data_IF_090362838340
#
_entry.id   IF_090362838340
#
_cell.length_a   1.000
_cell.length_b   1.000
_cell.length_c   1.000
_cell.angle_alpha   90.00
_cell.angle_beta   90.00
_cell.angle_gamma   90.00
#
_symmetry.space_group_name_H-M   'P 1'
#
loop_
_entity.id
_entity.type
_entity.pdbx_description
1 polymer ?
#
# COMPACT_ATOMS: atom_id res chain seq x y z
N UNK A 1 15.99 -23.99 14.55
CA UNK A 1 16.19 -22.93 14.37
C UNK A 1 16.02 -22.66 12.66
N UNK A 2 16.21 -22.90 11.90
CA UNK A 2 15.79 -23.20 10.30
C UNK A 2 13.99 -23.17 10.56
N UNK A 3 13.23 -23.95 11.18
CA UNK A 3 11.66 -23.89 10.87
C UNK A 3 10.99 -23.26 11.59
N UNK A 4 11.78 -21.90 12.18
CA UNK A 4 11.23 -20.42 12.88
C UNK A 4 11.65 -19.60 11.50
N UNK A 5 12.76 -19.18 11.29
CA UNK A 5 13.34 -18.77 10.38
C UNK A 5 12.80 -18.82 8.83
N UNK A 6 12.18 -19.78 8.39
CA UNK A 6 11.63 -20.22 7.23
C UNK A 6 10.04 -20.27 8.03
N UNK A 7 9.34 -19.92 8.88
CA UNK A 7 7.54 -19.75 9.34
C UNK A 7 7.89 -17.85 9.20
N UNK A 8 9.14 -17.24 9.77
CA UNK A 8 8.93 -15.71 9.69
C UNK A 8 8.73 -15.16 8.38
N UNK A 9 9.97 -16.30 7.58
CA UNK A 9 9.87 -15.16 5.99
C UNK A 9 8.59 -15.67 5.42
N UNK A 10 8.08 -16.81 5.51
CA UNK A 10 6.30 -16.69 5.13
C UNK A 10 5.21 -16.09 5.20
N UNK A 11 5.30 -15.57 6.92
CA UNK A 11 4.83 -14.76 7.45
C UNK A 11 4.56 -13.27 7.17
N UNK A 12 6.04 -12.88 6.60
CA UNK A 12 6.19 -11.50 5.75
C UNK A 12 5.21 -11.80 4.13
N UNK A 13 6.47 -13.06 3.28
CA UNK A 13 5.53 -13.26 2.26
C UNK A 13 3.96 -12.89 2.63
N UNK A 14 3.28 -13.47 3.23
CA UNK A 14 1.77 -13.34 2.91
C UNK A 14 1.22 -12.32 3.75
N UNK A 15 2.24 -11.42 4.41
CA UNK A 15 1.37 -10.00 4.73
C UNK A 15 1.57 -8.93 3.70
N UNK A 16 3.17 -8.94 2.91
CA UNK A 16 3.17 -8.37 1.91
C UNK A 16 2.32 -8.98 0.49
N UNK A 17 2.00 -9.85 0.65
CA UNK A 17 0.48 -10.63 -0.91
C UNK A 17 -0.55 -10.30 -0.15
N UNK A 18 -0.93 -10.13 0.90
CA UNK A 18 -2.02 -9.23 0.78
C UNK A 18 -2.05 -7.70 0.80
N UNK A 19 -1.12 -6.98 1.07
CA UNK A 19 -1.36 -5.49 1.04
C UNK A 19 -0.90 -5.11 -0.52
N UNK A 20 -0.17 -6.03 -0.79
CA UNK A 20 -0.10 -5.43 -2.52
C UNK A 20 -1.53 -5.75 -3.31
N UNK A 21 -2.19 -7.10 -3.27
CA UNK A 21 -3.96 -7.48 -3.43
C UNK A 21 -5.00 -6.19 -2.71
N UNK A 22 -4.09 -5.29 -2.01
CA UNK A 22 -5.20 -4.47 -1.83
C UNK A 22 -5.68 -4.44 -0.16
N UNK A 23 -5.14 -4.96 0.19
CA UNK A 23 -5.81 -4.97 2.02
C UNK A 23 -4.21 -4.21 2.83
N UNK A 24 -5.34 -2.81 2.85
CA UNK A 24 -4.78 -2.04 3.69
C UNK A 24 -4.67 -1.57 5.03
N UNK A 25 -6.30 -2.01 5.65
CA UNK A 25 -6.17 -2.00 7.36
C UNK A 25 -5.55 -3.41 7.91
N UNK A 26 -5.21 -3.15 9.65
CA UNK A 26 -4.74 -4.30 10.31
C UNK A 26 -5.76 -5.23 10.27
N UNK A 27 -7.00 -5.16 10.02
CA UNK A 27 -7.84 -6.28 10.24
C UNK A 27 -7.82 -7.37 8.85
N UNK A 28 -7.85 -6.40 7.84
CA UNK A 28 -8.17 -6.99 6.26
C UNK A 28 -6.40 -7.52 6.00
N UNK A 29 -5.66 -7.48 6.37
CA UNK A 29 -4.45 -7.93 6.53
C UNK A 29 -4.45 -9.29 7.15
N UNK A 30 -4.46 -8.90 8.60
CA UNK A 30 -4.90 -10.04 9.14
C UNK A 30 -5.45 -11.56 9.08
N UNK A 31 -6.49 -10.94 8.40
CA UNK A 31 -7.93 -11.85 7.58
C UNK A 31 -6.95 -12.43 6.78
N UNK A 32 -6.46 -11.73 5.47
CA UNK A 32 -6.16 -12.25 4.35
C UNK A 32 -4.64 -13.14 4.19
N UNK A 33 -3.89 -12.72 5.22
CA UNK A 33 -2.68 -13.23 5.65
C UNK A 33 -2.79 -14.59 6.58
N UNK A 34 -4.12 -14.69 7.07
CA UNK A 34 -4.13 -15.74 8.00
C UNK A 34 -3.00 -15.61 9.27
N UNK A 35 -2.65 -14.20 9.79
CA UNK A 35 -2.12 -13.73 10.86
C UNK A 35 -3.00 -13.05 12.15
N UNK A 36 -2.64 -13.61 13.27
CA UNK A 36 -3.06 -13.37 14.54
C UNK A 36 -2.91 -11.56 14.55
N UNK A 37 -3.96 -10.64 14.90
CA UNK A 37 -3.24 -9.25 14.97
C UNK A 37 -2.39 -8.97 16.06
N UNK A 38 -2.08 -9.52 16.87
CA UNK A 38 -1.22 -9.26 18.07
C UNK A 38 0.06 -9.51 17.49
N UNK A 39 0.32 -10.55 16.39
CA UNK A 39 1.57 -11.12 16.04
C UNK A 39 2.07 -10.05 14.93
N UNK A 40 0.69 -10.22 13.62
CA UNK A 40 0.79 -9.03 12.95
C UNK A 40 1.65 -7.85 13.31
N UNK A 41 1.31 -7.09 13.96
CA UNK A 41 2.00 -5.90 14.62
C UNK A 41 3.43 -5.86 14.59
N UNK A 42 3.55 -6.67 15.07
CA UNK A 42 5.34 -6.78 14.76
C UNK A 42 6.00 -7.28 13.36
N UNK A 43 5.36 -7.81 12.90
CA UNK A 43 5.89 -8.12 11.42
C UNK A 43 5.45 -6.76 10.74
N UNK A 44 4.91 -5.89 10.68
CA UNK A 44 4.73 -4.45 10.43
C UNK A 44 5.28 -3.44 10.71
N UNK A 45 5.87 -3.49 12.60
CA UNK A 45 6.64 -2.80 12.52
C UNK A 45 7.73 -2.88 11.34
N UNK A 46 8.47 -4.55 12.10
CA UNK A 46 9.58 -5.14 10.95
C UNK A 46 9.48 -4.40 10.02
N UNK A 47 8.62 -4.57 8.86
CA UNK A 47 8.66 -3.97 7.40
C UNK A 47 8.60 -2.54 7.30
N UNK A 48 7.88 -1.96 8.67
CA UNK A 48 8.34 -0.37 7.93
C UNK A 48 9.59 -0.39 8.33
N UNK A 49 10.59 -0.46 9.28
CA UNK A 49 11.73 -0.27 9.97
C UNK A 49 12.52 -1.22 8.34
N UNK A 50 12.20 -1.97 8.13
CA UNK A 50 13.08 -1.97 6.90
C UNK A 50 12.53 -1.28 5.61
N UNK A 51 11.70 -0.38 5.67
CA UNK A 51 11.32 0.46 4.41
C UNK A 51 10.52 0.16 3.66
N UNK A 52 9.73 -0.87 3.90
CA UNK A 52 9.15 -1.67 2.55
C UNK A 52 8.01 -1.68 2.97
N UNK A 53 7.35 -1.21 3.72
CA UNK A 53 6.13 -0.77 4.52
C UNK A 53 6.05 0.30 4.75
N UNK A 54 4.90 1.64 4.97
CA UNK A 54 4.43 2.33 5.14
C UNK A 54 3.30 2.39 6.12
N UNK A 55 3.06 2.73 6.96
CA UNK A 55 1.77 3.26 7.47
C UNK A 55 1.23 4.84 7.48
N UNK A 56 0.50 4.81 6.56
CA UNK A 56 -0.20 6.37 6.25
C UNK A 56 -1.29 6.57 7.11
N UNK A 57 -1.00 7.70 8.06
CA UNK A 57 -2.33 8.25 8.91
C UNK A 57 -2.45 9.61 8.12
N UNK A 58 -4.28 9.86 8.30
CA UNK A 58 -4.70 10.96 7.33
C UNK A 58 -4.26 12.19 8.11
N UNK A 59 -4.34 13.41 7.04
CA UNK A 59 -3.67 14.93 7.37
C UNK A 59 -4.40 15.22 8.34
N UNK A 60 -5.62 15.08 8.72
CA UNK A 60 -6.96 15.39 9.60
C UNK A 60 -6.71 15.00 10.83
N UNK A 61 -5.61 14.24 11.22
CA UNK A 61 -5.06 13.35 12.50
C UNK A 61 -4.20 13.81 13.52
N UNK A 62 -4.10 14.71 14.45
CA UNK A 62 -3.38 15.43 15.00
C UNK A 62 -2.48 14.33 15.95
N UNK A 63 -3.10 13.59 16.42
CA UNK A 63 -2.38 12.34 17.17
C UNK A 63 -1.89 11.35 16.35
N UNK A 64 -0.52 11.54 15.27
CA UNK A 64 -0.18 10.25 14.12
C UNK A 64 0.27 9.21 15.10
N UNK A 65 0.73 9.29 16.64
CA UNK A 65 1.71 8.27 17.35
C UNK A 65 0.66 7.22 17.33
N UNK A 66 -0.66 7.60 18.17
CA UNK A 66 -1.39 6.68 18.47
C UNK A 66 -2.45 6.83 17.64
N UNK A 67 -2.55 6.92 16.66
CA UNK A 67 -3.81 6.87 15.00
C UNK A 67 -4.08 5.31 15.05
N UNK A 68 -5.06 5.24 15.52
CA UNK A 68 -6.04 3.75 14.70
C UNK A 68 -6.44 3.84 12.82
N UNK A 69 -6.57 4.94 12.88
CA UNK A 69 -6.86 4.73 11.27
C UNK A 69 -5.96 4.83 10.07
N UNK A 70 -4.80 4.27 10.74
CA UNK A 70 -3.55 4.24 9.88
C UNK A 70 -4.03 3.26 8.90
N UNK A 71 -3.57 2.82 7.83
CA UNK A 71 -3.25 1.98 6.42
C UNK A 71 -2.20 1.42 6.14
N UNK A 72 -1.76 0.66 6.13
CA UNK A 72 -0.52 0.28 5.65
C UNK A 72 -0.52 -0.06 3.69
N UNK A 73 0.56 0.41 3.25
CA UNK A 73 0.97 0.30 1.56
C UNK A 73 3.03 -0.12 1.99
N UNK A 74 2.56 -0.49 0.42
CA UNK A 74 3.79 -1.18 -0.16
C UNK A 74 4.54 -0.03 -0.77
N UNK A 75 5.40 0.52 -0.10
CA UNK A 75 6.62 1.90 -0.38
C UNK A 75 7.06 1.84 -1.63
N UNK A 76 8.04 1.00 -2.02
CA UNK A 76 8.14 0.55 -3.37
C UNK A 76 7.18 -0.13 -4.25
N UNK A 77 7.25 0.82 -5.72
CA UNK A 77 6.53 0.59 -6.89
C UNK A 77 6.77 -1.25 -7.41
N UNK A 78 8.13 -1.35 -7.38
CA UNK A 78 8.54 -2.99 -8.25
C UNK A 78 8.22 -3.87 -7.08
N UNK A 79 8.21 -3.83 -6.03
CA UNK A 79 8.13 -4.84 -4.80
C UNK A 79 6.68 -5.13 -5.21
N UNK A 80 6.01 -3.77 -5.09
CA UNK A 80 4.01 -3.75 -4.87
C UNK A 80 3.78 -4.41 -6.14
N UNK A 81 4.66 -4.32 -7.25
CA UNK A 81 4.21 -5.01 -8.88
C UNK A 81 4.35 -6.44 -8.89
N UNK A 82 6.01 -7.25 -8.37
CA UNK A 82 6.08 -8.28 -8.21
C UNK A 82 4.97 -8.87 -6.76
N UNK A 83 4.39 -8.53 -6.02
CA UNK A 83 3.90 -9.30 -5.11
C UNK A 83 2.46 -9.45 -5.61
N UNK A 84 1.92 -8.32 -6.58
CA UNK A 84 0.88 -8.12 -7.21
C UNK A 84 0.60 -9.22 -8.25
N UNK A 85 1.63 -8.77 -9.08
CA UNK A 85 1.39 -9.72 -10.24
C UNK A 85 2.48 -10.76 -10.61
N UNK A 86 3.68 -10.86 -10.38
CA UNK A 86 4.44 -11.55 -10.42
C UNK A 86 4.76 -12.61 -9.42
N UNK A 87 4.94 -13.21 -8.25
CA UNK A 87 4.32 -13.64 -7.46
C UNK A 87 3.69 -14.92 -7.32
N UNK A 88 2.54 -14.59 -7.75
CA UNK A 88 1.12 -15.52 -7.78
C UNK A 88 1.25 -16.22 -9.04
N UNK A 89 1.88 -15.84 -10.27
CA UNK A 89 1.83 -16.19 -11.49
C UNK A 89 3.70 -16.65 -12.14
N UNK A 90 4.72 -16.98 -11.11
CA UNK A 90 5.80 -17.26 -11.37
C UNK A 90 5.88 -18.77 -12.32
N UNK A 91 5.19 -19.47 -11.79
CA UNK A 91 5.24 -21.05 -12.21
C UNK A 91 4.05 -20.75 -14.38
N UNK A 92 3.06 -19.93 -14.44
CA UNK A 92 2.77 -19.55 -15.67
C UNK A 92 4.04 -19.19 -16.34
N UNK A 93 4.65 -18.00 -15.55
CA UNK A 93 5.85 -17.49 -16.25
C UNK A 93 7.05 -18.41 -16.70
N UNK A 94 7.10 -19.12 -16.07
CA UNK A 94 8.10 -20.46 -15.63
C UNK A 94 7.69 -21.38 -17.09
N UNK A 95 6.89 -21.46 -17.63
CA UNK A 95 6.33 -22.13 -18.61
C UNK A 95 5.83 -21.36 -20.06
N UNK A 96 6.33 -20.75 -19.71
CA UNK A 96 6.08 -19.25 -21.22
C UNK A 96 4.50 -18.74 -21.24
N UNK A 97 3.81 -19.64 -21.03
CA UNK A 97 2.16 -18.96 -20.64
C UNK A 97 1.78 -17.60 -20.11
N UNK A 98 2.36 -16.83 -20.64
CA UNK A 98 2.04 -15.25 -19.93
C UNK A 98 0.93 -14.64 -20.33
N UNK A 99 0.78 -14.80 -22.02
CA UNK A 99 -0.46 -13.65 -22.38
C UNK A 99 -1.85 -13.82 -20.92
N UNK A 100 -2.35 -13.98 -19.99
CA UNK A 100 -3.16 -14.32 -19.48
C UNK A 100 -2.26 -13.49 -18.24
N UNK A 101 -1.64 -13.21 -17.86
CA UNK A 101 -0.92 -12.57 -16.91
C UNK A 101 -0.58 -11.02 -17.99
N UNK A 102 -0.27 -10.70 -19.04
CA UNK A 102 -0.03 -9.45 -19.37
C UNK A 102 -1.52 -8.79 -19.45
N UNK A 103 -2.55 -9.60 -20.41
CA UNK A 103 -4.10 -9.24 -19.94
C UNK A 103 -4.16 -8.40 -18.75
N UNK A 104 -4.21 -9.67 -17.46
CA UNK A 104 -4.20 -8.92 -16.62
C UNK A 104 -3.77 -7.88 -15.66
N UNK A 105 -2.81 -7.93 -15.72
CA UNK A 105 -1.59 -6.45 -15.91
C UNK A 105 -2.22 -5.41 -16.23
N UNK A 106 -2.39 -5.38 -18.00
CA UNK A 106 -3.12 -3.93 -18.53
C UNK A 106 -4.64 -4.00 -18.05
N UNK A 107 -5.26 -4.66 -17.74
CA UNK A 107 -6.62 -4.58 -17.17
C UNK A 107 -6.48 -3.68 -15.71
N UNK A 108 -5.10 -4.16 -15.02
CA UNK A 108 -5.48 -3.44 -13.19
C UNK A 108 -4.35 -2.09 -13.46
N UNK A 109 -3.67 -2.67 -14.50
CA UNK A 109 -2.37 -1.07 -14.50
C UNK A 109 -2.77 0.13 -13.73
N UNK A 110 -4.05 0.62 -14.31
CA UNK A 110 -4.48 2.10 -14.03
C UNK A 110 -4.76 2.42 -12.33
N UNK A 111 -5.44 0.77 -12.05
CA UNK A 111 -5.43 0.93 -10.40
C UNK A 111 -3.90 1.07 -9.85
N UNK A 112 -3.15 0.03 -9.99
CA UNK A 112 -2.06 -0.09 -9.67
C UNK A 112 -1.19 1.01 -9.73
N UNK A 113 -1.04 2.12 -11.03
CA UNK A 113 -0.61 3.26 -10.93
C UNK A 113 -1.26 4.42 -9.95
N UNK A 114 -2.33 4.08 -9.41
CA UNK A 114 -2.72 4.92 -8.35
C UNK A 114 -1.30 5.74 -7.55
N UNK A 115 -1.07 5.08 -6.45
CA UNK A 115 -0.36 5.55 -5.95
C UNK A 115 1.18 5.94 -6.21
N UNK A 116 1.44 5.76 -7.49
CA UNK A 116 2.47 6.74 -8.21
C UNK A 116 2.20 7.86 -8.25
N UNK A 117 0.76 7.81 -9.04
CA UNK A 117 0.40 8.76 -9.52
C UNK A 117 -0.02 10.19 -8.34
N UNK A 118 -0.01 9.54 -7.58
CA UNK A 118 -0.59 10.28 -5.69
C UNK A 118 0.88 11.20 -5.54
N UNK A 119 1.55 10.12 -5.49
CA UNK A 119 3.03 10.59 -4.72
C UNK A 119 3.82 11.97 -6.05
N UNK A 120 3.70 11.80 -7.93
CA UNK A 120 4.00 12.76 -8.20
C UNK A 120 2.91 14.14 -7.91
N UNK A 121 1.29 13.86 -7.43
CA UNK A 121 1.11 14.56 -7.36
C UNK A 121 0.83 15.48 -6.66
N UNK A 122 1.08 15.01 -5.17
CA UNK A 122 2.12 15.95 -4.09
C UNK A 122 2.97 16.47 -4.43
N UNK A 123 4.37 15.67 -4.81
CA UNK A 123 5.32 16.59 -5.50
C UNK A 123 4.97 17.77 -6.69
N UNK A 124 4.55 17.27 -6.87
CA UNK A 124 3.74 18.86 -8.01
C UNK A 124 2.90 20.30 -7.33
N UNK A 125 2.11 19.71 -6.23
CA UNK A 125 1.78 20.58 -5.40
C UNK A 125 2.39 21.18 -4.49
N UNK A 126 3.86 20.38 -3.64
CA UNK A 126 4.61 21.02 -3.00
C UNK A 126 5.40 21.64 -4.41
N UNK A 127 5.75 21.73 -5.17
CA UNK A 127 6.71 22.02 -6.12
C UNK A 127 6.14 23.54 -6.24
N UNK A 128 4.64 23.69 -6.44
CA UNK A 128 4.31 25.06 -6.60
C UNK A 128 3.21 25.50 -5.54
N UNK A 129 3.32 25.45 -4.33
CA UNK A 129 3.12 25.69 -3.22
C UNK A 129 2.84 27.38 -3.34
N UNK A 130 3.30 28.20 -3.57
CA UNK A 130 3.63 30.02 -3.39
C UNK A 130 3.22 30.11 -4.84
N UNK A 131 2.64 29.22 -5.78
CA UNK A 131 2.25 29.39 -6.83
C UNK A 131 0.88 29.73 -7.12
N UNK A 132 0.25 31.10 -6.69
CA UNK A 132 -1.02 31.48 -6.58
C UNK A 132 -2.17 31.00 -7.69
N UNK A 133 -1.73 31.14 -8.91
CA UNK A 133 -2.24 30.51 -9.98
C UNK A 133 -2.88 28.68 -10.07
N UNK A 134 -2.04 27.89 -9.21
CA UNK A 134 -2.35 26.67 -9.13
C UNK A 134 -2.73 26.13 -7.60
N UNK A 135 -2.09 27.07 -6.58
CA UNK A 135 -2.63 27.01 -5.45
C UNK A 135 -2.76 27.91 -4.55
N UNK A 136 -5.06 28.39 -4.39
CA UNK A 136 -4.65 29.83 -3.97
C UNK A 136 -3.97 30.16 -2.62
N UNK A 137 -4.50 29.40 -1.84
CA UNK A 137 -3.55 29.41 -0.48
C UNK A 137 -2.83 28.10 -0.07
N UNK A 138 -1.30 28.75 0.69
CA UNK A 138 -0.30 27.69 0.75
C UNK A 138 -0.79 26.80 1.73
N UNK A 139 -0.78 26.11 1.71
CA UNK A 139 -0.45 24.86 3.34
C UNK A 139 0.80 24.40 3.87
N UNK A 140 0.04 23.99 4.83
CA UNK A 140 1.38 23.36 6.01
C UNK A 140 1.73 21.77 5.82
N UNK A 141 0.57 21.09 5.40
CA UNK A 141 0.18 19.82 5.70
C UNK A 141 -0.55 19.38 4.29
N UNK A 142 0.16 18.62 3.41
CA UNK A 142 -0.16 17.14 2.23
C UNK A 142 -0.31 16.12 2.98
N UNK A 143 -1.59 15.20 2.39
CA UNK A 143 -1.95 13.89 2.70
C UNK A 143 -3.22 13.63 2.46
N UNK A 144 -3.07 12.43 2.88
CA UNK A 144 -4.46 11.71 2.53
C UNK A 144 -6.00 11.68 3.32
N UNK A 145 -6.94 11.67 2.85
CA UNK A 145 -8.19 12.02 4.08
C UNK A 145 -8.96 10.62 3.93
N UNK A 146 -9.53 9.99 4.89
CA UNK A 146 -10.57 8.79 4.96
C UNK A 146 -11.96 8.99 4.91
N UNK A 147 -12.48 10.17 4.80
CA UNK A 147 -14.09 10.66 5.53
C UNK A 147 -14.52 10.71 4.01
N UNK A 148 -16.19 10.49 4.58
CA UNK A 148 -17.11 9.88 3.12
C UNK A 148 -17.38 11.30 2.60
N UNK A 149 -17.24 11.48 1.45
CA UNK A 149 -17.52 12.99 0.63
C UNK A 149 -19.57 12.60 0.31
N UNK A 150 -19.54 13.42 0.92
CA UNK A 150 -21.10 13.66 0.60
C UNK A 150 -21.56 13.24 -1.04
N UNK A 151 -20.39 13.92 -1.44
CA UNK A 151 -20.83 13.79 -3.32
C UNK A 151 -20.67 12.48 -3.93
N UNK A 152 -19.36 11.35 -3.24
CA UNK A 152 -19.31 10.10 -3.42
C UNK A 152 -19.53 9.42 -2.38
N UNK A 153 -20.35 8.60 -2.32
CA UNK A 153 -21.13 7.56 -1.43
C UNK A 153 -19.48 6.09 -1.58
N UNK A 154 -18.21 6.20 -2.06
CA UNK A 154 -17.19 4.94 -2.24
C UNK A 154 -16.02 5.72 -1.20
N UNK A 155 -15.70 4.95 -0.40
CA UNK A 155 -14.79 4.64 0.11
C UNK A 155 -13.45 4.76 -0.75
N UNK A 156 -12.69 5.61 -1.30
CA UNK A 156 -11.28 5.35 -1.46
C UNK A 156 -10.69 4.52 -1.02
N UNK A 157 -10.22 3.30 -1.33
CA UNK A 157 -9.95 2.03 -0.73
C UNK A 157 -8.29 2.09 -1.43
#
# INVERSE_FOLDING_TARGET
>A
MLKQELRDLANYRSILQAIAIGASRPNDIAMRSHIEANTLSNYLNNLIDLGIVEKIIPATEYNKANSRKGIYRIQDGLFRFWFKFVGPNVSFIEHDVIDPLIKNIENNLSDYMGQEFEKLAHEYIWNHVLDQNVIPVPFKVIGNWWGSSKHLKKQSN
#
